data_IF_320485363587
#
_entry.id   IF_320485363587
#
_cell.length_a   1.000
_cell.length_b   1.000
_cell.length_c   1.000
_cell.angle_alpha   90.00
_cell.angle_beta   90.00
_cell.angle_gamma   90.00
#
_symmetry.space_group_name_H-M   'P 1'
#
loop_
_entity.id
_entity.type
_entity.pdbx_description
1 polymer ?
#
# COMPACT_ATOMS: atom_id res chain seq x y z
N UNK A 1 8.88 3.05 -1.23
CA UNK A 1 9.46 3.88 -1.08
C UNK A 1 11.05 3.65 -2.14
N UNK A 2 11.97 2.32 -2.20
CA UNK A 2 12.74 2.30 -2.99
C UNK A 2 12.91 2.25 -4.46
N UNK A 3 11.81 2.00 -4.87
CA UNK A 3 11.43 2.31 -6.69
C UNK A 3 11.04 3.58 -7.01
N UNK A 4 10.64 4.80 -6.01
CA UNK A 4 10.25 5.83 -6.41
C UNK A 4 11.44 6.50 -6.53
N UNK A 5 12.29 6.61 -5.48
CA UNK A 5 13.45 7.14 -4.88
C UNK A 5 14.64 6.83 -6.26
N UNK A 6 14.50 5.57 -6.64
CA UNK A 6 15.06 5.23 -7.71
C UNK A 6 14.67 5.98 -9.18
N UNK A 7 13.38 6.05 -9.49
CA UNK A 7 12.47 6.82 -10.35
C UNK A 7 12.75 8.72 -10.69
N UNK A 8 12.86 8.69 -9.27
CA UNK A 8 13.55 10.48 -9.07
C UNK A 8 14.85 10.67 -9.43
N UNK A 9 15.21 9.91 -9.32
CA UNK A 9 17.47 9.65 -9.41
C UNK A 9 17.12 9.97 -10.69
N UNK A 10 16.34 9.20 -11.66
CA UNK A 10 16.41 8.56 -13.23
C UNK A 10 16.00 9.83 -13.48
N UNK A 11 14.97 10.56 -13.21
CA UNK A 11 14.75 11.74 -13.59
C UNK A 11 15.69 13.12 -13.72
N UNK A 12 16.54 13.08 -12.71
CA UNK A 12 17.49 14.28 -12.66
C UNK A 12 18.49 13.48 -13.63
N UNK A 13 19.00 12.67 -14.13
CA UNK A 13 19.65 12.21 -15.05
C UNK A 13 19.60 12.86 -16.52
N UNK A 14 18.46 13.33 -16.48
CA UNK A 14 17.72 13.79 -18.13
C UNK A 14 17.95 14.86 -18.40
N UNK A 15 18.35 15.30 -19.64
CA UNK A 15 19.30 16.51 -20.08
C UNK A 15 18.40 17.36 -20.28
N UNK A 16 16.75 17.13 -20.52
CA UNK A 16 15.39 17.95 -19.99
C UNK A 16 14.57 17.65 -19.00
N UNK A 17 14.19 18.54 -18.19
CA UNK A 17 13.24 18.34 -17.52
C UNK A 17 11.63 18.27 -18.21
N UNK A 18 11.10 17.12 -17.48
CA UNK A 18 10.06 16.91 -17.76
C UNK A 18 8.98 16.11 -16.72
N UNK A 19 7.79 15.74 -17.15
CA UNK A 19 6.82 15.05 -15.82
C UNK A 19 6.96 13.57 -16.21
N UNK A 20 6.69 12.97 -15.17
CA UNK A 20 6.84 11.52 -15.57
C UNK A 20 5.58 10.87 -13.75
N UNK A 21 4.69 10.17 -14.38
CA UNK A 21 3.81 8.94 -13.98
C UNK A 21 4.77 7.98 -13.28
N UNK A 22 5.16 7.75 -12.27
CA UNK A 22 5.68 6.73 -11.36
C UNK A 22 4.70 5.83 -10.45
N UNK A 23 4.12 4.57 -11.09
CA UNK A 23 3.13 3.96 -10.52
C UNK A 23 3.17 2.33 -11.36
N UNK A 24 3.12 1.89 -10.38
CA UNK A 24 3.05 -0.09 -10.77
C UNK A 24 1.59 -0.47 -11.66
N UNK A 25 0.77 0.38 -12.20
CA UNK A 25 -0.15 -0.38 -13.08
C UNK A 25 -1.20 -1.48 -12.52
N UNK A 26 -1.04 -1.06 -10.93
CA UNK A 26 -2.23 -2.30 -10.48
C UNK A 26 -2.51 -1.34 -9.38
N UNK A 27 -3.47 -1.90 -8.95
CA UNK A 27 -4.43 -1.42 -7.83
C UNK A 27 -4.72 -2.31 -6.67
N UNK A 28 -4.50 -2.09 -5.18
CA UNK A 28 -4.83 -2.72 -4.51
C UNK A 28 -5.68 -2.09 -3.24
N UNK A 29 -6.97 -2.58 -2.81
CA UNK A 29 -7.99 -2.37 -1.92
C UNK A 29 -7.25 -2.35 -0.68
N UNK A 30 -7.52 -1.07 0.42
CA UNK A 30 -7.09 -0.85 1.19
C UNK A 30 -6.76 -2.37 2.23
N UNK A 31 -8.72 -2.99 2.37
CA UNK A 31 -8.93 -4.27 2.99
C UNK A 31 -8.12 -5.38 2.60
N UNK A 32 -7.45 -5.45 1.27
CA UNK A 32 -6.19 -6.54 1.03
C UNK A 32 -5.24 -6.04 1.79
N UNK A 33 -4.69 -5.47 1.40
CA UNK A 33 -3.16 -4.13 2.36
C UNK A 33 -3.31 -4.69 3.88
N UNK A 34 -4.62 -4.29 4.29
CA UNK A 34 -4.83 -4.52 5.92
C UNK A 34 -4.86 -6.46 5.82
N UNK A 35 -5.40 -7.22 4.94
CA UNK A 35 -5.65 -8.99 5.11
C UNK A 35 -3.71 -9.04 5.21
N UNK A 36 -3.50 -8.78 4.10
CA UNK A 36 -1.82 -9.17 4.13
C UNK A 36 -0.73 -8.95 5.09
N UNK A 37 -0.94 -7.74 5.70
CA UNK A 37 -0.32 -7.04 6.91
C UNK A 37 -0.18 -7.81 7.76
N UNK A 38 -1.78 -8.09 8.45
CA UNK A 38 -2.32 -8.86 9.55
C UNK A 38 -1.51 -10.87 9.21
N UNK A 39 -1.68 -11.32 8.19
CA UNK A 39 -1.43 -12.35 7.26
C UNK A 39 0.35 -12.63 7.89
N UNK A 40 0.92 -11.39 7.76
CA UNK A 40 2.59 -11.37 8.13
C UNK A 40 2.77 -12.08 9.28
N UNK A 41 2.01 -11.62 10.57
CA UNK A 41 1.76 -11.78 12.26
C UNK A 41 1.01 -13.25 12.24
N UNK A 42 0.38 -14.13 11.09
CA UNK A 42 -0.02 -14.77 11.21
C UNK A 42 -1.93 -14.86 12.02
N UNK A 43 -2.29 -13.54 11.88
CA UNK A 43 -3.88 -13.07 12.22
C UNK A 43 -5.00 -13.20 11.11
N UNK A 44 -5.32 -14.55 11.27
CA UNK A 44 -6.69 -14.08 10.42
C UNK A 44 -7.57 -13.04 10.55
N UNK A 45 -7.93 -12.37 9.74
CA UNK A 45 -9.13 -11.14 9.76
C UNK A 45 -10.74 -11.65 9.28
N UNK A 46 -11.79 -11.44 10.25
CA UNK A 46 -13.06 -11.40 9.94
C UNK A 46 -14.00 -10.19 9.98
N UNK A 47 -14.08 -10.06 9.31
CA UNK A 47 -14.87 -8.56 8.38
C UNK A 47 -16.38 -8.43 8.79
N UNK A 48 -16.69 -7.50 9.74
CA UNK A 48 -18.21 -7.31 10.19
C UNK A 48 -18.10 -5.90 9.81
N UNK A 49 -20.34 -5.53 9.61
CA UNK A 49 -20.39 -4.15 9.59
C UNK A 49 -20.32 -3.57 8.09
N UNK A 50 -20.69 -2.36 8.12
CA UNK A 50 -20.19 -1.97 6.69
C UNK A 50 -20.10 0.05 7.42
N UNK A 51 -19.71 0.61 6.06
CA UNK A 51 -19.14 2.22 6.48
C UNK A 51 -17.94 2.19 7.32
N UNK A 52 -18.46 3.06 8.01
CA UNK A 52 -17.67 3.66 9.39
C UNK A 52 -17.79 2.23 10.38
N UNK A 53 -19.00 1.23 10.32
CA UNK A 53 -18.66 0.89 11.79
C UNK A 53 -18.31 -0.43 11.55
N UNK A 54 -17.50 -0.94 10.20
CA UNK A 54 -17.31 -1.62 9.91
C UNK A 54 -15.65 -1.91 10.17
N UNK A 55 -15.58 -3.52 11.18
CA UNK A 55 -14.48 -3.97 11.67
C UNK A 55 -13.83 -5.11 11.57
N UNK A 56 -12.50 -4.84 11.68
CA UNK A 56 -11.52 -6.54 11.80
C UNK A 56 -11.52 -7.24 12.83
N UNK A 57 -12.04 -8.39 13.01
CA UNK A 57 -11.90 -9.19 14.52
C UNK A 57 -10.81 -10.21 14.21
N UNK A 58 -10.08 -10.45 14.80
CA UNK A 58 -9.36 -11.27 14.87
C UNK A 58 -9.93 -12.95 14.83
N UNK A 59 -9.87 -13.51 14.04
CA UNK A 59 -10.57 -14.57 13.93
C UNK A 59 -10.85 -15.93 14.95
N UNK A 60 -9.54 -15.80 15.54
CA UNK A 60 -8.83 -17.14 16.44
C UNK A 60 -9.02 -16.49 18.33
N UNK A 61 -9.16 -15.00 17.98
CA UNK A 61 -9.32 -14.22 19.48
C UNK A 61 -10.84 -14.09 19.74
N UNK A 62 -11.45 -13.16 18.77
CA UNK A 62 -12.80 -12.98 18.60
C UNK A 62 -12.78 -11.11 19.15
N UNK A 63 -11.26 -10.97 19.03
CA UNK A 63 -10.82 -9.51 19.69
C UNK A 63 -10.93 -8.45 18.31
N UNK A 64 -11.79 -7.17 18.62
CA UNK A 64 -11.59 -6.22 17.45
C UNK A 64 -9.81 -5.74 17.44
N UNK A 65 -9.70 -5.85 16.34
CA UNK A 65 -8.29 -5.35 15.69
C UNK A 65 -8.19 -4.00 14.75
N UNK A 66 -9.28 -3.80 14.27
CA UNK A 66 -8.67 -3.14 12.93
C UNK A 66 -10.33 -2.09 13.41
N UNK A 67 -10.35 -1.03 13.27
CA UNK A 67 -11.83 -0.04 13.24
C UNK A 67 -11.28 0.96 12.38
N UNK A 68 -12.32 1.73 11.93
CA UNK A 68 -12.71 2.85 11.13
C UNK A 68 -12.91 4.08 12.16
N UNK A 69 -11.95 4.89 11.98
CA UNK A 69 -11.60 6.27 12.53
C UNK A 69 -13.44 7.58 12.04
N UNK A 70 -14.07 7.90 12.68
CA UNK A 70 -14.81 8.74 12.28
C UNK A 70 -14.44 9.79 11.44
N UNK A 71 -13.47 10.45 12.08
CA UNK A 71 -13.11 11.86 11.81
C UNK A 71 -12.38 11.71 10.37
N UNK A 72 -11.92 10.22 10.59
CA UNK A 72 -11.24 10.58 8.80
C UNK A 72 -11.99 9.68 7.65
N UNK A 73 -13.24 8.99 7.94
CA UNK A 73 -14.42 8.61 6.91
C UNK A 73 -14.96 9.61 5.99
N UNK A 74 -14.63 9.40 5.03
CA UNK A 74 -15.10 9.98 3.56
C UNK A 74 -16.16 9.25 3.08
N UNK A 75 -17.37 9.82 2.96
CA UNK A 75 -18.31 8.83 1.84
C UNK A 75 -18.42 8.96 0.94
N UNK A 76 -17.45 9.74 -0.08
CA UNK A 76 -17.09 9.39 -1.07
C UNK A 76 -15.80 9.21 -1.93
N UNK A 77 -15.37 8.79 -2.27
CA UNK A 77 -14.13 8.22 -2.43
C UNK A 77 -13.93 7.76 -3.97
N UNK A 78 -12.63 7.97 -4.87
CA UNK A 78 -12.66 7.47 -6.11
C UNK A 78 -12.61 6.21 -6.04
N UNK A 79 -13.65 5.50 -7.08
CA UNK A 79 -13.76 3.62 -6.99
C UNK A 79 -12.42 3.77 -7.30
N UNK A 80 -11.86 4.03 -8.42
CA UNK A 80 -10.69 3.12 -9.04
C UNK A 80 -9.13 4.68 -9.59
N UNK A 81 -8.28 4.23 -8.99
CA UNK A 81 -7.22 5.62 -9.34
C UNK A 81 -6.43 4.39 -9.80
N UNK A 82 -5.61 4.06 -11.21
CA UNK A 82 -4.60 3.82 -11.49
C UNK A 82 -3.36 4.42 -12.26
N UNK A 83 -2.30 4.23 -12.26
CA UNK A 83 -1.32 5.08 -12.63
C UNK A 83 -0.97 4.63 -13.72
N UNK A 84 -0.58 5.26 -14.83
CA UNK A 84 0.48 5.06 -16.06
C UNK A 84 1.68 4.99 -15.99
N UNK A 85 2.49 4.18 -15.94
CA UNK A 85 3.90 4.79 -15.93
C UNK A 85 4.58 4.30 -17.15
N UNK A 86 3.76 4.08 -18.21
CA UNK A 86 4.54 3.98 -19.99
C UNK A 86 5.32 4.95 -19.85
N UNK A 87 5.23 6.25 -20.08
CA UNK A 87 6.63 7.53 -20.30
C UNK A 87 7.67 6.97 -19.54
N UNK A 88 7.60 6.80 -18.32
CA UNK A 88 8.86 6.53 -17.62
C UNK A 88 9.70 5.45 -17.90
N UNK A 89 8.87 4.15 -17.87
CA UNK A 89 9.35 3.31 -19.23
C UNK A 89 10.64 3.14 -20.21
N UNK A 90 9.42 3.93 -20.81
CA UNK A 90 10.17 4.21 -22.36
C UNK A 90 10.87 4.95 -22.34
N UNK A 91 10.97 6.39 -21.58
CA UNK A 91 12.07 7.36 -21.76
C UNK A 91 13.02 7.16 -20.45
N UNK A 92 13.23 6.77 -19.29
CA UNK A 92 13.97 6.51 -18.34
C UNK A 92 14.41 5.14 -17.98
N UNK A 93 13.64 3.98 -18.51
CA UNK A 93 13.77 2.70 -18.26
C UNK A 93 13.22 2.57 -16.53
N UNK A 94 12.60 3.12 -16.26
CA UNK A 94 12.01 2.68 -15.22
C UNK A 94 11.04 1.74 -14.74
N UNK A 95 11.19 0.96 -14.13
CA UNK A 95 9.54 -0.09 -13.58
C UNK A 95 10.54 -0.69 -12.36
N UNK A 96 9.04 -0.79 -11.76
CA UNK A 96 9.01 -1.40 -10.05
C UNK A 96 9.70 -2.97 -9.76
N UNK A 97 10.21 -3.34 -9.03
CA UNK A 97 10.98 -4.18 -8.79
C UNK A 97 9.92 -4.93 -7.46
N UNK A 98 9.60 -4.49 -6.94
CA UNK A 98 8.89 -4.39 -6.00
C UNK A 98 7.35 -4.62 -6.02
N UNK A 99 7.01 -6.00 -5.64
CA UNK A 99 5.26 -6.03 -5.71
C UNK A 99 4.41 -5.67 -3.90
N UNK A 100 3.67 -5.14 -4.10
CA UNK A 100 2.66 -4.43 -2.97
C UNK A 100 3.01 -5.52 -1.87
N UNK A 101 3.17 -6.80 -1.95
CA UNK A 101 3.34 -7.61 -0.75
C UNK A 101 4.61 -8.13 -0.47
N UNK A 102 5.65 -7.85 -1.16
CA UNK A 102 7.10 -7.56 -0.55
C UNK A 102 7.36 -6.25 0.62
N UNK A 103 6.76 -5.01 0.17
CA UNK A 103 6.62 -4.02 0.37
C UNK A 103 5.91 -4.21 1.47
N UNK A 104 4.65 -4.84 1.77
CA UNK A 104 4.14 -4.95 3.02
C UNK A 104 4.93 -6.06 4.07
N UNK A 105 5.63 -7.05 3.37
CA UNK A 105 6.54 -8.13 4.26
C UNK A 105 7.51 -6.91 4.85
N UNK A 106 8.13 -6.19 4.39
CA UNK A 106 9.51 -5.15 4.80
C UNK A 106 9.22 -4.45 5.86
N UNK A 107 7.71 -3.71 5.45
CA UNK A 107 7.21 -2.48 7.08
C UNK A 107 6.78 -3.79 7.84
N UNK A 108 6.00 -4.36 7.67
CA UNK A 108 5.56 -5.17 9.05
C UNK A 108 6.50 -5.86 9.86
N UNK A 109 7.64 -6.37 9.33
CA UNK A 109 9.14 -6.68 9.90
C UNK A 109 9.59 -5.65 10.39
N UNK A 110 9.87 -4.51 10.09
CA UNK A 110 10.59 -3.51 10.26
C UNK A 110 10.06 -2.45 11.64
N UNK A 111 8.65 -2.59 11.47
CA UNK A 111 8.08 -1.67 12.64
C UNK A 111 7.80 -3.08 13.71
N UNK A 112 8.22 -4.49 13.49
CA UNK A 112 7.75 -5.37 14.43
C UNK A 112 9.17 -5.47 15.09
N UNK A 113 10.38 -4.97 14.36
CA UNK A 113 11.77 -5.17 15.11
C UNK A 113 12.07 -3.77 16.00
N UNK A 114 11.43 -3.03 15.71
CA UNK A 114 11.12 -1.44 16.25
C UNK A 114 10.59 -1.31 17.49
N UNK A 115 9.37 -1.92 17.59
CA UNK A 115 8.23 -2.37 18.48
C UNK A 115 8.92 -2.76 19.90
N UNK A 116 10.02 -4.27 19.17
CA UNK A 116 10.37 -4.59 20.84
C UNK A 116 10.91 -3.95 22.03
N UNK A 117 10.75 -4.23 22.79
CA UNK A 117 11.36 -3.04 23.86
C UNK A 117 12.41 -3.87 24.58
#
# INVERSE_FOLDING_TARGET
AKDYVRGMWLMLQQDKADDYVLATGKTTSVRDFVNWSFSEVDIALDWQGSGVDEKGIDAATGKVVVEIDPRYFRPTEVDLLLGDATKAFERLGWKHDRSVRDLISEMVTSDLREMKP
#
